data_IF_006687243524
#
_entry.id   IF_006687243524
#
_cell.length_a   1.000
_cell.length_b   1.000
_cell.length_c   1.000
_cell.angle_alpha   90.00
_cell.angle_beta   90.00
_cell.angle_gamma   90.00
#
_symmetry.space_group_name_H-M   'P 1'
#
loop_
_entity.id
_entity.type
_entity.pdbx_description
1 polymer ?
#
# COMPACT_ATOMS: atom_id res chain seq x y z
N UNK A 1 17.87 -0.65 -21.14
CA UNK A 1 18.00 -1.48 -20.14
C UNK A 1 17.27 -1.76 -19.43
N UNK A 2 17.17 -3.50 -20.26
CA UNK A 2 16.02 -4.18 -18.95
C UNK A 2 16.06 -4.46 -17.39
N UNK A 3 14.92 -3.85 -16.96
CA UNK A 3 14.86 -3.95 -15.69
C UNK A 3 13.96 -5.00 -15.28
N UNK A 4 14.27 -5.83 -14.63
CA UNK A 4 13.29 -6.87 -14.48
C UNK A 4 12.38 -6.59 -13.28
N UNK A 5 11.00 -7.23 -13.36
CA UNK A 5 10.13 -6.95 -12.31
C UNK A 5 10.76 -7.19 -11.07
N UNK A 6 10.65 -6.09 -9.94
CA UNK A 6 10.90 -6.70 -8.90
C UNK A 6 10.17 -6.46 -7.77
N UNK A 7 9.63 -7.24 -6.27
CA UNK A 7 9.51 -7.24 -5.66
C UNK A 7 9.88 -6.60 -4.31
N UNK A 8 10.00 -5.87 -3.33
CA UNK A 8 10.71 -5.57 -2.52
C UNK A 8 9.65 -5.48 -1.05
N UNK A 9 9.62 -6.57 0.20
CA UNK A 9 8.96 -6.43 0.83
C UNK A 9 9.60 -5.29 1.87
N UNK A 10 8.86 -4.39 2.36
CA UNK A 10 9.01 -3.21 3.08
C UNK A 10 8.75 -3.36 4.72
N UNK A 11 7.56 -4.26 4.77
CA UNK A 11 7.44 -4.82 6.22
C UNK A 11 7.12 -6.07 6.00
N UNK A 12 7.25 -6.85 6.94
CA UNK A 12 6.30 -8.37 7.06
C UNK A 12 5.90 -8.72 8.47
N UNK A 13 5.75 -7.81 9.38
CA UNK A 13 5.60 -8.22 11.13
C UNK A 13 3.52 -7.99 10.62
N UNK A 14 3.27 -8.18 11.79
CA UNK A 14 1.67 -7.78 11.88
C UNK A 14 1.20 -6.59 12.23
N UNK A 15 -0.06 -6.31 12.15
CA UNK A 15 -0.88 -4.94 12.69
C UNK A 15 0.05 -4.49 13.63
N UNK A 16 0.90 -4.74 14.65
CA UNK A 16 1.24 -4.10 15.56
C UNK A 16 3.06 -4.06 15.02
N UNK A 17 3.30 -4.69 14.70
CA UNK A 17 5.20 -4.89 13.84
C UNK A 17 5.68 -5.94 14.88
N UNK A 18 7.24 -6.34 14.99
CA UNK A 18 7.52 -6.62 16.01
C UNK A 18 8.85 -6.10 16.11
N UNK A 19 9.63 -5.77 17.18
CA UNK A 19 8.68 -6.14 18.97
C UNK A 19 7.15 -5.36 18.63
N UNK A 20 6.51 -6.16 19.83
CA UNK A 20 5.00 -5.61 20.05
C UNK A 20 5.12 -4.88 21.70
N UNK A 21 4.70 -4.17 21.67
CA UNK A 21 5.02 -2.92 22.95
C UNK A 21 4.74 -3.73 23.82
N UNK A 22 5.26 -3.89 25.17
CA UNK A 22 5.13 -4.71 26.18
C UNK A 22 5.60 -6.24 26.62
N UNK A 23 5.65 -6.78 25.06
CA UNK A 23 6.09 -8.05 25.26
C UNK A 23 7.40 -8.29 25.62
N UNK A 24 7.42 -9.65 25.89
CA UNK A 24 8.72 -9.80 26.23
C UNK A 24 9.09 -11.61 26.13
N UNK A 25 8.66 -11.72 24.96
CA UNK A 25 8.92 -13.24 24.52
C UNK A 25 10.63 -12.98 24.03
N UNK A 26 11.03 -14.18 23.78
CA UNK A 26 12.43 -14.09 22.54
C UNK A 26 12.96 -12.90 21.57
N UNK A 27 11.68 -13.26 20.54
CA UNK A 27 11.96 -12.37 19.63
C UNK A 27 11.38 -11.10 19.65
N UNK A 28 10.80 -10.71 20.43
CA UNK A 28 10.46 -9.45 20.81
C UNK A 28 11.98 -8.32 21.48
N UNK A 29 12.37 -9.87 22.40
CA UNK A 29 13.26 -9.39 23.35
C UNK A 29 15.22 -9.31 22.30
N UNK A 30 14.52 -9.87 21.19
CA UNK A 30 15.78 -10.06 20.31
C UNK A 30 16.42 -9.06 19.37
N UNK A 31 18.21 -8.73 19.58
CA UNK A 31 18.79 -7.73 19.39
C UNK A 31 19.11 -7.83 17.59
N UNK A 32 18.94 -9.27 17.10
CA UNK A 32 19.05 -9.67 15.58
C UNK A 32 17.91 -8.63 14.91
N UNK A 33 18.48 -8.06 14.41
CA UNK A 33 18.01 -7.07 12.94
C UNK A 33 16.69 -7.87 12.32
N UNK A 34 16.58 -8.71 12.01
CA UNK A 34 15.76 -9.62 11.03
C UNK A 34 14.57 -9.96 12.18
N UNK A 35 14.64 -9.78 13.36
CA UNK A 35 13.73 -9.74 14.28
C UNK A 35 12.81 -8.30 14.49
N UNK A 36 12.92 -7.39 13.94
CA UNK A 36 12.88 -6.29 13.68
C UNK A 36 12.08 -6.09 12.70
N UNK A 37 10.48 -6.02 12.63
CA UNK A 37 9.71 -5.99 11.44
C UNK A 37 8.95 -5.08 11.10
N UNK A 38 8.84 -4.26 10.35
CA UNK A 38 7.57 -2.86 10.11
C UNK A 38 6.56 -3.43 10.10
N UNK A 39 5.04 -3.42 10.22
CA UNK A 39 3.61 -3.63 9.48
C UNK A 39 4.24 -3.99 8.23
N UNK A 40 3.13 -4.77 7.56
CA UNK A 40 2.79 -4.84 6.08
C UNK A 40 3.04 -4.43 5.29
N UNK A 41 3.60 -4.08 4.51
CA UNK A 41 3.79 -3.50 3.03
C UNK A 41 4.76 -3.70 2.18
N UNK A 42 4.75 -3.90 0.99
CA UNK A 42 5.25 -4.48 -0.36
C UNK A 42 5.25 -3.35 -1.61
N UNK A 43 6.96 -3.13 -2.01
CA UNK A 43 6.69 -2.42 -3.59
C UNK A 43 6.95 -3.37 -4.36
N UNK A 44 6.39 -2.76 -5.50
CA UNK A 44 6.12 -3.53 -6.93
C UNK A 44 6.94 -2.48 -8.10
N UNK A 45 7.86 -2.91 -8.63
CA UNK A 45 8.61 -1.84 -9.67
C UNK A 45 8.50 -2.82 -10.81
N UNK A 46 7.83 -2.28 -11.81
CA UNK A 46 7.93 -3.18 -13.06
C UNK A 46 8.74 -2.76 -14.22
N UNK A 47 8.79 -3.73 -15.22
CA UNK A 47 9.34 -3.93 -16.43
C UNK A 47 9.34 -2.75 -17.00
N UNK A 48 8.26 -1.78 -16.80
CA UNK A 48 8.07 -0.39 -17.99
C UNK A 48 8.66 0.70 -16.84
N UNK A 49 9.45 0.14 -15.71
CA UNK A 49 9.48 1.30 -14.91
C UNK A 49 8.92 1.94 -13.83
N UNK A 50 6.87 1.67 -13.53
CA UNK A 50 6.12 1.65 -12.70
C UNK A 50 6.82 1.12 -11.58
N UNK A 51 6.25 1.99 -10.21
CA UNK A 51 6.45 2.03 -9.28
C UNK A 51 5.18 1.76 -7.95
N UNK A 52 4.94 0.87 -7.70
CA UNK A 52 3.63 1.05 -6.92
C UNK A 52 3.96 0.46 -5.50
N UNK A 53 2.75 0.76 -4.50
CA UNK A 53 3.50 0.78 -3.13
C UNK A 53 1.74 -0.19 -2.52
N UNK A 54 2.25 -1.35 -2.04
CA UNK A 54 0.72 -1.53 -1.74
C UNK A 54 0.73 -1.51 0.31
N UNK A 55 0.05 -0.86 0.05
CA UNK A 55 -0.63 -0.64 1.65
C UNK A 55 0.75 0.97 2.57
N UNK A 56 0.07 1.64 3.19
CA UNK A 56 0.63 3.03 3.47
C UNK A 56 0.07 2.74 5.07
N UNK A 57 0.56 2.19 6.08
CA UNK A 57 0.66 1.64 7.55
C UNK A 57 1.30 3.03 8.61
N UNK A 58 1.18 3.06 9.57
CA UNK A 58 1.79 3.78 10.26
C UNK A 58 3.46 4.09 9.55
N UNK A 59 3.97 2.97 9.53
CA UNK A 59 5.88 2.62 9.21
C UNK A 59 5.78 3.05 8.17
N UNK A 60 5.25 3.65 6.98
CA UNK A 60 5.50 3.92 5.51
C UNK A 60 6.04 5.34 5.53
N UNK A 61 6.78 5.94 6.13
CA UNK A 61 7.64 7.15 6.52
C UNK A 61 8.73 6.16 6.25
N UNK A 62 9.45 5.39 7.60
CA UNK A 62 10.71 4.44 7.89
C UNK A 62 10.77 3.71 6.89
N UNK A 63 9.56 3.03 6.10
CA UNK A 63 9.42 1.89 4.64
C UNK A 63 9.96 2.65 3.19
N UNK A 64 9.28 3.97 3.27
CA UNK A 64 10.05 4.62 2.15
C UNK A 64 11.26 5.31 2.67
N UNK A 65 11.91 5.66 3.30
CA UNK A 65 13.21 6.15 3.72
C UNK A 65 14.48 4.92 3.38
N UNK A 66 14.01 3.57 4.46
CA UNK A 66 15.16 2.60 4.13
C UNK A 66 14.82 1.62 2.64
N UNK A 67 14.27 2.32 2.01
CA UNK A 67 13.77 1.82 1.00
C UNK A 67 14.61 2.61 -0.29
N UNK A 68 15.07 4.09 0.27
CA UNK A 68 15.50 5.01 -0.39
C UNK A 68 14.31 5.54 -1.99
N UNK A 69 12.75 5.56 -1.69
CA UNK A 69 11.85 6.12 -2.53
C UNK A 69 11.93 7.35 -2.47
N UNK A 70 12.24 8.19 -3.48
CA UNK A 70 11.92 9.33 -4.35
C UNK A 70 10.82 9.52 -4.82
N UNK A 71 9.84 8.60 -5.41
CA UNK A 71 8.80 8.67 -6.38
C UNK A 71 7.86 7.32 -6.23
N UNK A 72 6.93 7.28 -6.84
CA UNK A 72 5.88 6.60 -6.89
C UNK A 72 5.34 7.05 -7.73
N UNK A 73 4.21 5.77 -8.80
CA UNK A 73 2.88 6.29 -9.43
C UNK A 73 1.76 6.16 -9.18
N UNK A 74 1.72 4.93 -8.19
CA UNK A 74 0.64 4.72 -7.20
C UNK A 74 0.85 3.94 -5.65
N UNK A 75 0.04 4.44 -5.12
CA UNK A 75 -0.68 3.16 -3.80
C UNK A 75 -1.51 2.66 -4.02
N UNK A 76 -1.61 1.10 -3.95
CA UNK A 76 -2.69 0.29 -3.63
C UNK A 76 -2.89 -0.14 -2.37
N UNK A 77 -4.38 0.09 -2.28
CA UNK A 77 -4.97 -0.37 -0.56
C UNK A 77 -5.69 -1.23 -0.49
N UNK A 78 -5.37 -2.54 0.61
CA UNK A 78 -6.15 -3.91 0.66
C UNK A 78 -7.02 -3.73 1.06
N UNK A 79 -7.27 -2.79 2.27
CA UNK A 79 -8.42 -2.52 2.70
C UNK A 79 -8.28 -1.70 3.97
N UNK A 80 -9.36 -1.41 4.68
CA UNK A 80 -9.53 -0.11 5.45
C UNK A 80 -8.96 -0.22 6.82
N UNK A 81 -7.83 -1.40 7.05
CA UNK A 81 -7.45 -1.18 8.90
C UNK A 81 -6.07 -0.38 8.77
N UNK A 82 -6.36 0.44 9.95
CA UNK A 82 -5.28 1.70 10.54
C UNK A 82 -3.76 1.12 10.31
N UNK A 83 -3.44 -0.18 10.21
CA UNK A 83 -2.05 -0.42 10.07
C UNK A 83 -1.85 -0.73 8.63
N UNK A 84 -2.62 -0.48 7.62
CA UNK A 84 -2.67 -0.74 6.06
C UNK A 84 -3.13 0.80 5.51
N UNK A 85 -3.76 1.43 6.70
CA UNK A 85 -3.91 2.87 5.91
C UNK A 85 -3.57 4.60 7.07
N UNK A 86 -2.92 3.90 8.45
CA UNK A 86 -2.56 5.04 9.08
C UNK A 86 -1.29 5.53 9.02
N UNK A 87 -0.69 5.58 7.66
CA UNK A 87 0.48 6.47 7.47
C UNK A 87 0.61 7.16 6.17
N UNK A 88 -1.08 7.24 5.60
CA UNK A 88 -0.97 8.21 4.53
C UNK A 88 -0.73 9.70 4.34
N UNK A 89 -0.82 9.98 5.69
CA UNK A 89 -0.79 11.46 5.76
C UNK A 89 1.20 11.68 5.15
N UNK A 90 1.63 10.84 5.21
CA UNK A 90 2.98 10.79 4.89
C UNK A 90 3.38 11.29 3.82
N UNK A 91 2.68 10.58 2.67
CA UNK A 91 2.11 11.03 1.32
C UNK A 91 2.88 12.11 0.48
N UNK A 92 2.64 13.51 1.33
CA UNK A 92 2.71 14.81 1.29
C UNK A 92 4.38 15.15 1.06
N UNK A 93 5.26 13.89 1.36
CA UNK A 93 6.35 14.06 1.44
C UNK A 93 6.71 14.25 -0.39
N UNK A 94 6.15 13.24 -1.29
CA UNK A 94 6.34 13.28 -2.57
C UNK A 94 5.82 14.16 -2.84
N UNK A 95 4.29 14.88 -2.60
CA UNK A 95 3.84 16.33 -3.20
C UNK A 95 4.61 16.96 -3.24
N UNK A 96 5.67 17.37 -2.45
CA UNK A 96 6.34 18.81 -2.50
C UNK A 96 8.12 18.54 -3.15
N UNK A 97 8.43 17.01 -3.37
CA UNK A 97 9.75 16.79 -4.23
C UNK A 97 10.20 17.80 -4.40
N UNK A 98 9.04 18.77 -5.50
CA UNK A 98 9.72 19.57 -6.99
C UNK A 98 9.50 21.24 -6.43
N UNK A 99 8.91 20.96 -4.85
CA UNK A 99 8.10 22.63 -4.82
C UNK A 99 9.27 23.77 -4.51
N UNK A 100 9.44 24.78 -4.85
CA UNK A 100 8.69 25.21 -5.70
C UNK A 100 8.75 25.45 -6.88
N UNK A 101 8.32 24.93 -7.88
CA UNK A 101 6.74 25.60 -8.05
C UNK A 101 6.06 24.46 -7.92
N UNK A 102 6.23 23.01 -8.24
CA UNK A 102 5.29 21.59 -8.56
C UNK A 102 4.80 21.22 -7.30
N UNK A 103 3.83 20.79 -6.98
CA UNK A 103 2.93 20.48 -6.50
C UNK A 103 2.48 18.67 -7.19
N UNK A 104 3.26 17.32 -6.96
CA UNK A 104 2.91 16.33 -7.79
C UNK A 104 1.53 15.44 -6.59
N UNK A 105 0.16 15.07 -7.14
CA UNK A 105 -0.40 14.72 -6.50
C UNK A 105 -0.54 13.09 -6.41
N UNK A 106 -0.56 12.67 -5.28
CA UNK A 106 0.16 11.13 -5.16
C UNK A 106 -1.58 10.65 -5.58
N UNK A 107 -1.75 9.45 -6.11
CA UNK A 107 -2.68 8.66 -6.37
C UNK A 107 -2.77 7.33 -5.80
N UNK A 108 -4.18 7.30 -5.26
CA UNK A 108 -4.23 5.87 -4.35
C UNK A 108 -5.46 5.79 -4.48
N UNK A 109 -5.02 4.27 -5.14
CA UNK A 109 -6.63 3.48 -5.65
C UNK A 109 -6.92 2.27 -4.44
N UNK A 110 -7.96 2.11 -4.37
CA UNK A 110 -9.10 1.59 -3.13
C UNK A 110 -10.35 1.23 -3.17
N UNK A 111 -10.67 -0.44 -2.96
CA UNK A 111 -11.91 -0.61 -2.66
C UNK A 111 -12.95 0.49 -1.91
N UNK A 112 -13.97 0.12 -2.29
CA UNK A 112 -15.12 1.27 -1.76
C UNK A 112 -15.32 1.41 -0.30
N UNK A 113 -14.90 0.57 -0.06
CA UNK A 113 -15.13 0.03 2.08
C UNK A 113 -13.41 1.23 2.48
N UNK A 114 -12.27 0.76 1.61
CA UNK A 114 -10.80 1.30 2.14
C UNK A 114 -11.21 3.02 2.10
N UNK A 115 -11.58 3.32 0.75
CA UNK A 115 -11.70 4.20 0.14
C UNK A 115 -12.64 5.50 0.83
N UNK A 116 -14.00 5.28 1.60
CA UNK A 116 -14.38 5.60 2.03
C UNK A 116 -13.69 6.47 3.63
N UNK A 117 -13.59 5.01 4.35
CA UNK A 117 -12.33 5.11 5.63
C UNK A 117 -11.07 6.81 5.21
N UNK A 118 -10.42 6.09 3.99
CA UNK A 118 -9.29 7.05 4.11
C UNK A 118 -9.88 8.44 3.72
N UNK A 119 -11.11 9.03 2.81
CA UNK A 119 -12.29 10.14 3.01
C UNK A 119 -12.47 10.80 4.13
N UNK A 120 -12.80 9.74 5.20
CA UNK A 120 -13.24 9.98 6.67
C UNK A 120 -11.92 10.81 7.45
N UNK A 121 -10.80 9.86 7.54
CA UNK A 121 -9.77 9.89 8.43
C UNK A 121 -8.79 11.13 7.57
N UNK A 122 -8.53 11.37 6.77
CA UNK A 122 -7.87 12.34 5.87
C UNK A 122 -8.77 13.18 5.12
N UNK A 123 -9.91 13.91 6.15
CA UNK A 123 -11.09 14.89 5.27
C UNK A 123 -10.35 16.02 5.02
N UNK A 124 -9.00 16.54 5.78
CA UNK A 124 -8.65 17.85 5.04
C UNK A 124 -7.60 17.58 4.03
N UNK A 125 -7.33 16.62 3.31
CA UNK A 125 -6.53 16.25 2.13
C UNK A 125 -7.62 16.48 0.82
N UNK A 126 -8.76 16.41 1.24
CA UNK A 126 -10.09 16.43 0.74
C UNK A 126 -11.07 17.67 0.48
N UNK A 127 -10.51 18.73 0.80
CA UNK A 127 -11.00 19.66 1.37
C UNK A 127 -10.98 20.99 -0.08
N UNK A 128 -11.56 21.78 -0.55
CA UNK A 128 -11.72 22.87 -1.54
C UNK A 128 -10.38 23.59 -1.40
N UNK A 129 -10.28 24.19 0.04
CA UNK A 129 -9.32 24.91 0.27
C UNK A 129 -8.45 24.39 1.48
N UNK A 130 -7.24 23.79 0.76
CA UNK A 130 -6.53 22.71 1.47
C UNK A 130 -5.31 23.66 2.23
N UNK A 131 -5.58 23.68 3.57
CA UNK A 131 -4.22 24.54 3.91
C UNK A 131 -3.14 23.90 3.13
N UNK A 132 -1.73 25.10 3.56
CA UNK A 132 -0.31 24.99 2.76
C UNK A 132 0.55 23.74 3.48
N UNK A 133 0.72 22.95 2.64
CA UNK A 133 0.97 21.89 3.30
C UNK A 133 0.14 20.83 3.50
N UNK A 134 -0.94 20.79 3.13
CA UNK A 134 -1.90 19.35 3.33
C UNK A 134 -1.22 18.51 2.21
N UNK A 135 -1.57 17.05 2.39
CA UNK A 135 -1.31 15.90 1.81
C UNK A 135 -2.08 16.54 -0.02
N UNK A 136 -1.76 16.44 -1.24
CA UNK A 136 -2.47 16.33 -2.20
C UNK A 136 -2.55 14.97 -2.87
N UNK A 137 -4.22 14.76 -2.43
CA UNK A 137 -4.19 12.97 -2.63
C UNK A 137 -5.39 12.99 -4.34
N UNK A 138 -4.99 12.13 -4.57
CA UNK A 138 -5.80 11.87 -5.58
C UNK A 138 -6.51 10.38 -5.71
N UNK A 139 -7.86 10.14 -4.68
CA UNK A 139 -8.22 8.70 -4.19
C UNK A 139 -9.26 8.73 -5.64
N UNK A 140 -8.73 7.04 -5.89
CA UNK A 140 -9.74 6.70 -7.27
C UNK A 140 -10.17 5.16 -6.09
N UNK A 141 -11.82 5.30 -6.32
CA UNK A 141 -12.46 4.45 -6.17
C UNK A 141 -12.32 3.08 -7.07
N UNK A 142 -12.23 1.88 -6.25
CA UNK A 142 -11.57 0.66 -8.19
C UNK A 142 -13.35 -0.46 -7.64
N UNK A 143 -13.38 -0.73 -8.84
CA UNK A 143 -14.24 -1.78 -9.02
C UNK A 143 -13.19 -3.31 -8.81
N UNK A 144 -13.22 -3.90 -7.99
CA UNK A 144 -12.37 -5.23 -7.85
C UNK A 144 -13.03 -6.57 -8.85
N UNK A 145 -14.26 -6.15 -9.18
CA UNK A 145 -14.38 -7.26 -10.49
C UNK A 145 -13.50 -7.09 -11.64
N UNK A 146 -13.03 -5.88 -12.09
CA UNK A 146 -12.20 -5.50 -13.17
C UNK A 146 -10.82 -5.02 -13.12
N UNK A 147 -10.05 -5.87 -13.78
CA UNK A 147 -8.63 -4.97 -13.91
C UNK A 147 -8.78 -3.53 -14.30
N UNK A 148 -7.65 -3.09 -14.31
CA UNK A 148 -7.34 -1.22 -14.11
C UNK A 148 -6.04 -1.17 -14.75
N UNK A 149 -6.06 -0.56 -15.68
CA UNK A 149 -4.47 0.57 -15.96
C UNK A 149 -4.26 1.16 -15.43
N UNK A 150 -2.93 1.30 -14.64
CA UNK A 150 -2.18 2.57 -13.73
C UNK A 150 -1.18 2.55 -14.14
N UNK A 151 -0.46 3.75 -14.73
CA UNK A 151 0.86 3.80 -15.46
C UNK A 151 1.45 2.91 -16.52
N UNK A 152 0.80 2.66 -17.48
CA UNK A 152 0.67 1.65 -18.49
C UNK A 152 1.06 0.54 -17.98
N UNK A 153 0.82 -0.20 -16.41
CA UNK A 153 0.73 -1.23 -15.94
C UNK A 153 -0.98 -1.85 -16.18
N UNK A 154 -1.12 -2.92 -16.54
CA UNK A 154 -2.54 -4.10 -15.67
C UNK A 154 -2.50 -4.29 -14.54
N UNK A 155 -3.15 -3.84 -13.48
CA UNK A 155 -3.09 -4.38 -12.40
C UNK A 155 -4.76 -5.51 -11.99
N UNK A 156 -4.48 -6.36 -11.73
CA UNK A 156 -5.79 -7.18 -11.70
C UNK A 156 -6.20 -7.49 -10.29
N UNK A 157 -7.26 -6.46 -9.44
CA UNK A 157 -7.42 -6.76 -8.56
C UNK A 157 -8.45 -8.41 -7.93
N UNK A 158 -7.94 -8.54 -6.81
CA UNK A 158 -8.23 -10.22 -6.16
C UNK A 158 -8.82 -10.10 -4.99
N UNK A 159 -10.14 -10.83 -5.36
CA UNK A 159 -11.10 -10.09 -3.87
C UNK A 159 -10.57 -11.49 -2.67
N UNK A 160 -10.64 -11.48 -1.43
CA UNK A 160 -10.90 -12.59 -0.54
C UNK A 160 -11.55 -11.73 0.56
N UNK A 161 -11.23 -12.39 1.43
CA UNK A 161 -12.23 -11.85 3.48
C UNK A 161 -11.36 -12.28 3.83
N UNK A 162 -10.70 -10.87 4.66
CA UNK A 162 -9.95 -10.76 6.29
C UNK A 162 -11.24 -11.94 7.23
N UNK A 163 -12.24 -11.09 7.51
CA UNK A 163 -12.74 -11.93 8.08
C UNK A 163 -14.06 -11.68 7.79
N UNK A 164 -15.55 -12.21 8.32
CA UNK A 164 -16.90 -12.23 8.08
C UNK A 164 -17.60 -10.97 7.63
N UNK A 165 -16.67 -9.45 8.39
CA UNK A 165 -17.21 -8.07 8.34
C UNK A 165 -15.93 -7.24 7.52
N UNK A 166 -14.85 -8.32 6.72
CA UNK A 166 -14.10 -6.95 6.53
C UNK A 166 -12.92 -8.30 4.68
N UNK A 167 -13.68 -6.81 3.68
CA UNK A 167 -13.17 -7.90 3.10
C UNK A 167 -11.61 -7.01 2.49
N UNK A 168 -10.87 -7.96 2.17
CA UNK A 168 -9.38 -7.69 1.62
C UNK A 168 -9.17 -7.88 -0.13
N UNK A 169 -8.26 -6.57 -0.69
CA UNK A 169 -8.41 -6.75 -2.62
C UNK A 169 -6.34 -7.16 -2.04
N UNK A 170 -5.98 -8.11 -2.58
CA UNK A 170 -4.68 -8.12 -3.67
C UNK A 170 -4.97 -7.96 -4.61
N UNK A 171 -3.62 -7.90 -5.09
CA UNK A 171 -2.75 -6.65 -6.88
C UNK A 171 -1.98 -8.20 -7.52
N UNK A 172 -2.61 -8.42 -8.39
CA UNK A 172 -1.60 -8.90 -8.87
C UNK A 172 -1.04 -7.93 -10.21
N UNK A 173 0.21 -7.60 -10.73
CA UNK A 173 0.60 -6.85 -11.87
C UNK A 173 1.87 -8.10 -12.14
N UNK A 174 1.63 -8.13 -13.61
CA UNK A 174 2.35 -8.79 -14.27
C UNK A 174 2.61 -10.30 -13.87
N UNK A 175 3.23 -11.21 -13.58
CA UNK A 175 4.38 -12.07 -12.66
C UNK A 175 3.31 -12.22 -11.68
N UNK A 176 3.62 -11.30 -10.89
CA UNK A 176 3.59 -11.01 -9.07
C UNK A 176 2.57 -11.01 -9.06
N UNK A 177 1.95 -11.32 -7.64
CA UNK A 177 0.68 -11.37 -6.83
C UNK A 177 0.99 -10.95 -5.35
N UNK A 178 0.81 -10.03 -4.63
CA UNK A 178 0.65 -9.70 -3.31
C UNK A 178 -1.22 -10.08 -2.82
N UNK A 179 -0.48 -10.81 -1.86
CA UNK A 179 -2.05 -11.06 -0.96
C UNK A 179 -1.38 -10.60 0.73
N UNK A 180 -2.06 -9.79 1.43
CA UNK A 180 -1.69 -10.09 2.18
C UNK A 180 -3.26 -10.47 3.61
N UNK A 181 -3.49 -10.63 4.67
CA UNK A 181 -4.55 -10.65 5.53
C UNK A 181 -5.70 -11.88 4.75
N UNK A 182 -5.74 -12.63 3.88
CA UNK A 182 -6.73 -13.41 3.55
C UNK A 182 -6.79 -14.51 4.29
N UNK A 183 -8.25 -14.44 4.50
CA UNK A 183 -8.30 -16.07 5.12
C UNK A 183 -8.87 -16.71 4.48
N UNK A 184 -9.82 -16.16 3.44
CA UNK A 184 -10.95 -17.28 2.35
C UNK A 184 -10.71 -16.43 1.33
N UNK A 185 -10.79 -17.49 0.46
CA UNK A 185 -10.44 -16.64 -1.04
C UNK A 185 -11.33 -17.18 -1.71
N UNK A 186 -12.52 -16.84 -2.51
CA UNK A 186 -13.41 -17.88 -3.79
C UNK A 186 -11.93 -18.30 -4.80
N UNK A 187 -12.98 -19.65 -5.38
CA UNK A 187 -12.08 -20.31 -6.41
C UNK A 187 -11.91 -19.14 -7.66
N UNK A 188 -13.23 -18.90 -7.92
CA UNK A 188 -13.18 -17.79 -9.38
C UNK A 188 -11.90 -16.73 -9.20
N UNK A 189 -11.61 -16.18 -8.05
CA UNK A 189 -10.87 -15.61 -7.58
C UNK A 189 -9.11 -16.00 -7.99
N UNK A 190 -8.76 -17.43 -7.26
CA UNK A 190 -8.10 -17.80 -7.71
C UNK A 190 -7.21 -18.23 -8.95
N UNK A 191 -8.35 -18.08 -9.64
CA UNK A 191 -8.07 -18.07 -11.62
C UNK A 191 -7.33 -17.31 -11.96
N UNK A 192 -7.65 -15.92 -11.00
CA UNK A 192 -6.74 -14.59 -11.36
C UNK A 192 -5.36 -14.70 -10.70
N UNK A 193 -5.07 -15.63 -10.52
CA UNK A 193 -3.42 -15.63 -10.01
C UNK A 193 -2.74 -16.70 -11.34
N UNK A 194 -3.45 -17.60 -12.07
CA UNK A 194 -2.48 -18.26 -12.73
C UNK A 194 -1.23 -17.88 -13.65
N UNK A 195 -0.57 -18.06 -13.60
CA UNK A 195 0.93 -17.54 -14.38
C UNK A 195 1.58 -16.08 -13.53
N UNK A 196 1.40 -16.25 -12.05
CA UNK A 196 2.27 -15.83 -11.14
C UNK A 196 3.33 -16.75 -10.56
#
# INVERSE_FOLDING_TARGET
IFVPMKLTILGSGTSQGVPVIGCRCEVCTSTDSRDKRLRTSAMIETDGGARFVIDAGPDFRCQMLRAGVSRLDAILLTHEHKDHTGGIDDVRAFNFVDYPPVIHPVDIYAAPAAARVVRKDYDYAFEEEKYRGAPDIRLHEIDVARPLEIAGERIVPVSGHHSERFEVTGYRIGRMAYLTDFKTIADAEVGKLIGV
#
